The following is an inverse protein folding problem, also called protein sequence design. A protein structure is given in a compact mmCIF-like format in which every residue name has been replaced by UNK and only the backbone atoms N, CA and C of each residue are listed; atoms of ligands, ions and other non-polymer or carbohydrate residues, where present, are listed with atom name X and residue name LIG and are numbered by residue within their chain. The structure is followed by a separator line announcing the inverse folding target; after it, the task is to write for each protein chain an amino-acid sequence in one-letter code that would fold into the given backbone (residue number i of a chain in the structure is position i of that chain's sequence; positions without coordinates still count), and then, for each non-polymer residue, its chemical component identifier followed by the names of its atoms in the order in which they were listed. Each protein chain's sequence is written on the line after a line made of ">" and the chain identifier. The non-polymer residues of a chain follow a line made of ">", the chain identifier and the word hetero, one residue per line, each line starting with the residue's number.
data_IF_062296015326
#
_entry.id   IF_062296015326
#
_cell.length_a   1.000
_cell.length_b   1.000
_cell.length_c   1.000
_cell.angle_alpha   90.00
_cell.angle_beta   90.00
_cell.angle_gamma   90.00
#
_symmetry.space_group_name_H-M   'P 1'
#
loop_
_entity.id
_entity.type
_entity.pdbx_description
1 polymer ?
#
# COMPACT_ATOMS: atom_id res chain seq x y z
N UNK A 1 -24.03 -9.18 -3.62
CA UNK A 1 -22.74 -9.94 -2.97
C UNK A 1 -21.85 -9.38 -2.47
N UNK A 2 -20.62 -9.90 -1.21
CA UNK A 2 -19.79 -9.68 -0.67
C UNK A 2 -18.38 -9.75 -1.51
N UNK A 3 -17.68 -9.09 -1.21
CA UNK A 3 -16.48 -8.72 -1.54
C UNK A 3 -14.91 -9.19 -0.96
N UNK A 4 -14.86 -9.96 -0.72
CA UNK A 4 -14.13 -11.02 0.16
C UNK A 4 -12.71 -10.36 0.31
N UNK A 5 -12.36 -9.99 0.97
CA UNK A 5 -10.66 -9.49 1.24
C UNK A 5 -9.82 -9.78 1.99
N UNK A 6 -8.16 -10.21 1.69
CA UNK A 6 -7.34 -10.92 2.83
C UNK A 6 -6.48 -9.83 2.67
N UNK A 7 -6.37 -9.11 4.03
CA UNK A 7 -5.52 -8.13 3.97
C UNK A 7 -3.94 -8.41 4.95
N UNK A 8 -2.91 -8.26 3.70
CA UNK A 8 -1.59 -8.68 4.21
C UNK A 8 -0.52 -8.01 4.44
N UNK A 9 0.27 -7.95 5.59
CA UNK A 9 0.95 -6.97 6.09
C UNK A 9 0.35 -5.77 6.61
N UNK A 10 -0.80 -6.18 7.25
CA UNK A 10 -2.26 -5.02 7.18
C UNK A 10 -1.71 -3.84 7.87
N UNK A 11 -0.87 -3.90 8.65
CA UNK A 11 -0.29 -2.57 10.03
C UNK A 11 -1.40 -2.12 10.49
N UNK A 12 -1.94 -1.13 10.61
CA UNK A 12 -3.36 -0.94 11.03
C UNK A 12 -4.45 -1.26 10.60
N UNK A 13 -4.36 -1.13 9.28
CA UNK A 13 -5.66 -1.68 8.66
C UNK A 13 -6.05 -1.13 7.42
N UNK A 14 -4.85 0.01 6.60
CA UNK A 14 -4.98 0.93 5.65
C UNK A 14 -6.12 0.41 4.70
N UNK A 15 -5.63 -0.52 4.51
CA UNK A 15 -6.32 -1.23 3.01
C UNK A 15 -7.54 -1.84 3.05
N UNK A 16 -8.20 -2.23 4.44
CA UNK A 16 -9.48 -2.66 4.73
C UNK A 16 -10.45 -1.39 4.91
N UNK A 17 -9.84 -0.56 5.57
CA UNK A 17 -10.21 1.08 5.75
C UNK A 17 -10.82 1.67 4.48
N UNK A 18 -9.34 1.54 3.55
CA UNK A 18 -9.68 2.05 2.19
C UNK A 18 -10.91 1.73 1.31
N UNK A 19 -10.95 0.44 1.28
CA UNK A 19 -11.65 -0.36 0.55
C UNK A 19 -13.21 -0.44 1.36
N UNK A 20 -12.99 -0.61 2.24
CA UNK A 20 -14.66 0.01 2.80
C UNK A 20 -15.41 1.18 2.70
N UNK A 21 -14.36 2.00 2.54
CA UNK A 21 -14.91 3.33 2.45
C UNK A 21 -15.06 3.51 0.99
N UNK A 22 -14.59 3.01 -0.22
CA UNK A 22 -14.87 3.02 -1.37
C UNK A 22 -16.41 2.08 -1.92
N UNK A 23 -16.59 1.11 -1.28
CA UNK A 23 -18.02 0.09 -1.11
C UNK A 23 -18.02 -1.08 0.06
N UNK A 24 -19.47 -0.81 0.52
CA UNK A 24 -19.49 -1.29 1.78
C UNK A 24 -19.21 -3.07 1.25
N UNK A 25 -19.83 -3.36 0.38
CA UNK A 25 -19.66 -4.70 -0.03
C UNK A 25 -18.00 -5.50 -0.11
N UNK A 26 -17.38 -4.58 0.29
CA UNK A 26 -15.73 -5.15 0.67
C UNK A 26 -15.90 -5.68 2.08
N UNK A 27 -15.55 -6.76 2.04
CA UNK A 27 -15.34 -7.94 3.41
C UNK A 27 -14.24 -8.27 3.70
N UNK A 28 -13.66 -7.45 4.86
CA UNK A 28 -12.26 -7.95 5.15
C UNK A 28 -12.56 -9.41 5.95
N UNK A 29 -11.99 -10.51 5.33
CA UNK A 29 -12.66 -11.99 6.06
C UNK A 29 -11.04 -12.12 6.73
N UNK A 30 -9.57 -11.87 6.87
CA UNK A 30 -8.43 -12.12 7.27
C UNK A 30 -7.17 -11.06 7.33
N UNK A 31 -6.85 -11.00 8.14
CA UNK A 31 -5.51 -9.99 8.16
C UNK A 31 -4.21 -10.84 8.71
N UNK A 32 -3.08 -10.84 7.98
CA UNK A 32 -1.83 -10.73 8.74
C UNK A 32 -0.89 -9.78 8.71
N UNK A 33 -0.77 -9.80 10.02
CA UNK A 33 -0.12 -8.83 11.25
C UNK A 33 0.91 -9.60 11.89
N UNK A 34 1.93 -9.00 12.31
CA UNK A 34 3.23 -10.04 13.09
C UNK A 34 3.08 -8.46 14.41
N UNK A 35 3.19 -7.29 14.27
CA UNK A 35 3.26 -6.20 15.31
C UNK A 35 1.96 -6.70 16.11
N UNK A 36 2.44 -7.10 17.39
CA UNK A 36 1.17 -6.85 18.49
C UNK A 36 0.55 -5.59 19.06
N UNK A 37 1.01 -4.52 18.56
CA UNK A 37 0.16 -3.60 18.79
C UNK A 37 -0.44 -2.95 17.44
N UNK A 38 0.02 -3.33 16.20
CA UNK A 38 -1.13 -3.23 15.40
C UNK A 38 -2.26 -4.47 15.15
N UNK A 39 -1.51 -5.61 15.62
CA UNK A 39 -3.27 -6.80 15.85
C UNK A 39 -4.01 -6.33 16.69
N UNK A 40 -3.58 -4.93 18.21
CA UNK A 40 -4.84 -4.88 18.93
C UNK A 40 -5.76 -3.73 18.02
N UNK A 41 -4.57 -2.92 17.39
CA UNK A 41 -5.64 -1.90 16.57
C UNK A 41 -6.41 -2.81 15.36
N UNK A 42 -6.18 -3.65 14.92
CA UNK A 42 -6.94 -4.53 13.99
C UNK A 42 -8.13 -4.98 14.79
N UNK A 43 -7.94 -5.97 15.42
CA UNK A 43 -8.94 -5.93 16.69
C UNK A 43 -10.05 -4.90 16.96
N UNK A 44 -9.63 -3.87 17.18
CA UNK A 44 -10.49 -2.80 17.83
C UNK A 44 -11.15 -2.02 16.86
N UNK A 45 -10.65 -2.01 15.70
CA UNK A 45 -11.72 -1.59 14.46
C UNK A 45 -12.22 -2.40 13.46
N UNK A 46 -12.07 -3.92 13.65
CA UNK A 46 -12.50 -4.73 12.43
C UNK A 46 -13.39 -6.13 13.08
N UNK A 47 -13.26 -5.54 14.88
CA UNK A 47 -14.22 -6.90 15.27
C UNK A 47 -12.99 -8.07 15.58
N UNK A 48 -14.26 -9.21 15.30
CA UNK A 48 -13.93 -10.38 15.23
C UNK A 48 -13.46 -11.16 14.28
N UNK A 49 -12.54 -10.30 13.02
CA UNK A 49 -12.18 -10.65 11.47
C UNK A 49 -10.70 -11.66 11.91
N UNK A 50 -10.83 -12.33 11.40
CA UNK A 50 -9.60 -13.37 11.95
C UNK A 50 -7.94 -12.45 11.76
N UNK A 51 -6.95 -13.04 12.46
CA UNK A 51 -5.54 -12.14 12.30
C UNK A 51 -4.90 -13.54 12.39
N UNK A 52 -4.10 -14.02 11.61
CA UNK A 52 -2.89 -14.39 11.71
C UNK A 52 -1.66 -13.87 11.76
N UNK A 53 -0.49 -14.63 12.96
CA UNK A 53 0.32 -13.89 13.51
C UNK A 53 1.71 -13.56 12.29
N UNK A 54 1.92 -14.90 11.62
CA UNK A 54 2.51 -15.13 10.18
C UNK A 54 2.30 -15.25 9.40
N UNK A 55 2.08 -14.70 8.31
CA UNK A 55 2.13 -14.49 6.95
C UNK A 55 1.64 -15.92 6.19
N UNK A 56 2.92 -17.07 6.89
CA UNK A 56 3.53 -18.27 6.63
C UNK A 56 2.19 -19.54 6.94
N UNK A 57 0.98 -18.88 8.14
CA UNK A 57 0.02 -19.21 8.34
C UNK A 57 -1.01 -19.42 7.84
N UNK A 58 -1.28 -18.67 6.63
CA UNK A 58 -2.36 -17.82 6.24
C UNK A 58 -3.13 -19.19 5.85
N UNK A 59 -4.21 -18.87 5.91
CA UNK A 59 -5.13 -20.45 5.22
C UNK A 59 -6.79 -19.81 5.04
N UNK A 60 -6.47 -20.12 3.92
CA UNK A 60 -8.44 -19.38 3.53
C UNK A 60 -8.96 -20.26 2.66
N UNK A 61 -10.13 -20.65 3.07
CA UNK A 61 -11.29 -21.50 2.84
C UNK A 61 -12.29 -21.02 1.99
N UNK A 62 -12.36 -19.34 1.71
CA UNK A 62 -13.46 -19.14 1.37
C UNK A 62 -13.15 -18.30 -0.07
N UNK A 63 -13.87 -18.15 -1.21
CA UNK A 63 -13.74 -17.75 -2.35
C UNK A 63 -12.85 -15.96 -1.58
N UNK A 64 -11.82 -15.74 -2.10
CA UNK A 64 -11.33 -14.28 -2.62
C UNK A 64 -11.05 -13.37 -3.86
N UNK A 65 -12.24 -12.15 -3.15
CA UNK A 65 -12.18 -11.06 -4.77
C UNK A 65 -10.54 -10.12 -4.78
N UNK A 66 -10.32 -9.51 -3.71
CA UNK A 66 -9.10 -9.32 -3.92
C UNK A 66 -7.97 -9.45 -2.94
N UNK A 67 -6.85 -9.60 -2.74
CA UNK A 67 -5.36 -9.96 -1.75
C UNK A 67 -5.15 -8.30 -2.37
N UNK A 68 -4.70 -7.47 -1.18
CA UNK A 68 -3.98 -6.40 -0.64
C UNK A 68 -3.12 -6.77 0.16
N UNK A 69 -1.52 -5.99 0.32
CA UNK A 69 -0.60 -5.95 0.63
C UNK A 69 0.22 -4.92 0.76
N UNK A 70 0.82 -4.53 1.51
CA UNK A 70 2.16 -3.35 1.50
C UNK A 70 3.39 -4.48 1.95
N UNK A 71 4.47 -5.29 1.28
CA UNK A 71 5.12 -6.17 1.52
C UNK A 71 6.24 -5.43 1.85
N UNK A 72 7.03 -5.77 3.07
CA UNK A 72 8.58 -5.54 2.90
C UNK A 72 9.73 -5.63 1.97
N UNK A 73 10.16 -5.20 1.64
CA UNK A 73 11.36 -5.00 0.30
C UNK A 73 12.46 -4.27 1.38
N UNK A 74 12.83 -4.76 2.47
CA UNK A 74 14.32 -4.47 2.47
C UNK A 74 15.57 -6.09 2.34
N UNK A 75 16.39 -5.82 1.92
CA UNK A 75 17.45 -6.64 1.62
C UNK A 75 17.79 -7.90 0.45
N UNK A 76 17.58 -6.84 -1.14
CA UNK A 76 18.11 -7.46 -1.69
C UNK A 76 19.43 -6.86 -2.35
N UNK A 77 20.27 -7.69 -1.22
CA UNK A 77 21.50 -7.47 -1.18
C UNK A 77 22.26 -8.91 -1.97
N UNK A 78 22.98 -8.45 -3.00
CA UNK A 78 23.86 -9.72 -3.57
C UNK A 78 24.21 -10.48 -3.11
N UNK A 79 24.72 -10.16 -1.88
CA UNK A 79 25.66 -11.32 -0.59
C UNK A 79 24.87 -11.75 0.19
N UNK A 80 23.43 -11.33 0.12
CA UNK A 80 22.29 -12.60 0.86
C UNK A 80 21.87 -13.65 0.15
N UNK A 81 22.22 -14.38 -1.02
CA UNK A 81 21.75 -15.17 -1.58
C UNK A 81 22.38 -16.88 -1.13
N UNK A 82 22.78 -16.43 -0.05
CA UNK A 82 23.23 -17.65 1.00
C UNK A 82 22.88 -17.66 2.57
N UNK A 83 21.96 -17.04 3.04
CA UNK A 83 21.62 -17.29 3.85
C UNK A 83 19.88 -17.55 3.58
N UNK A 84 19.38 -18.64 3.98
CA UNK A 84 18.24 -19.04 3.99
C UNK A 84 16.84 -18.51 3.90
N UNK A 85 16.16 -19.08 3.73
CA UNK A 85 14.97 -18.90 3.61
C UNK A 85 13.97 -17.74 4.44
N UNK A 86 14.51 -17.93 5.32
CA UNK A 86 14.37 -16.85 7.21
C UNK A 86 14.68 -15.59 7.16
N UNK A 87 14.99 -14.86 5.42
CA UNK A 87 14.91 -13.14 5.97
C UNK A 87 13.37 -12.73 5.99
N UNK A 88 12.87 -12.08 6.67
CA UNK A 88 11.62 -11.60 6.78
C UNK A 88 11.74 -10.09 6.31
N UNK A 89 12.95 -9.60 5.82
CA UNK A 89 13.05 -8.60 5.19
C UNK A 89 12.11 -8.34 3.46
N UNK A 90 12.58 -9.47 2.91
CA UNK A 90 11.42 -9.87 1.64
C UNK A 90 10.22 -11.09 1.92
N UNK A 91 9.25 -10.86 1.69
CA UNK A 91 8.37 -11.35 1.65
C UNK A 91 7.22 -11.36 0.72
N UNK A 92 7.23 -10.60 -0.60
CA UNK A 92 6.58 -10.98 -1.71
C UNK A 92 6.52 -12.51 -1.90
N UNK A 93 7.54 -13.50 -1.44
CA UNK A 93 7.32 -14.57 -2.04
C UNK A 93 5.74 -15.21 -1.41
N UNK A 94 5.80 -15.30 0.03
CA UNK A 94 4.93 -15.54 0.70
C UNK A 94 3.36 -14.65 0.66
N UNK A 95 3.38 -13.81 -0.19
CA UNK A 95 2.66 -12.99 -0.75
C UNK A 95 2.17 -13.74 -1.85
N UNK A 96 2.94 -13.83 -2.30
CA UNK A 96 2.76 -14.48 -4.29
C UNK A 96 2.16 -16.02 -3.78
N UNK A 97 2.92 -16.66 -3.10
CA UNK A 97 1.96 -18.19 -2.63
C UNK A 97 0.14 -18.15 -2.21
N UNK A 98 -0.02 -16.96 -1.24
CA UNK A 98 -0.88 -17.00 -1.18
C UNK A 98 -2.36 -16.72 -2.32
N UNK A 99 -1.49 -15.56 -3.06
CA UNK A 99 -2.14 -15.16 -4.36
C UNK A 99 -2.51 -16.89 -4.93
N UNK A 100 -1.20 -16.83 -5.08
CA UNK A 100 -1.65 -18.71 -6.09
C UNK A 100 -2.51 -19.47 -5.95
N UNK A 101 -2.31 -19.65 -4.22
CA UNK A 101 -3.64 -20.43 -3.65
C UNK A 101 -4.71 -20.01 -3.46
N UNK A 102 -5.35 -18.63 -3.47
CA UNK A 102 -6.78 -17.99 -3.44
C UNK A 102 -7.55 -17.60 -4.73
N UNK A 103 -6.26 -17.80 -5.79
CA UNK A 103 -6.57 -17.25 -7.28
C UNK A 103 -7.71 -15.99 -7.05
N UNK A 104 -7.15 -14.99 -6.59
CA UNK A 104 -8.24 -13.68 -6.35
C UNK A 104 -8.26 -13.10 -7.67
N UNK A 105 -9.75 -12.51 -8.03
CA UNK A 105 -9.81 -11.56 -9.06
C UNK A 105 -9.34 -10.64 -9.25
N UNK A 106 -8.42 -9.83 -8.11
CA UNK A 106 -7.86 -8.77 -8.03
C UNK A 106 -6.55 -8.58 -7.14
N UNK A 107 -5.02 -8.00 -7.39
CA UNK A 107 -4.41 -7.83 -6.15
C UNK A 107 -3.98 -6.89 -5.91
N UNK A 108 -3.57 -6.05 -4.83
CA UNK A 108 -3.51 -4.77 -4.72
C UNK A 108 -2.22 -4.94 -3.61
N UNK A 109 -0.82 -4.24 -4.64
CA UNK A 109 0.16 -5.09 -4.16
C UNK A 109 1.35 -3.84 -3.69
N UNK A 110 1.76 -3.09 -2.43
CA UNK A 110 2.10 -1.48 -2.42
C UNK A 110 3.73 -1.83 -2.23
N UNK A 111 4.65 -1.06 -2.27
CA UNK A 111 5.84 -1.44 -1.87
C UNK A 111 6.30 0.70 -2.23
N UNK A 112 7.54 0.50 -1.37
CA UNK A 112 8.18 2.28 -1.70
C UNK A 112 8.78 2.02 -3.02
N UNK A 113 8.91 3.30 -3.10
CA UNK A 113 9.50 4.02 -4.80
C UNK A 113 10.78 3.21 -4.99
N UNK A 114 11.51 3.20 -4.05
CA UNK A 114 13.28 2.36 -4.71
C UNK A 114 12.73 1.16 -4.82
N UNK A 115 11.95 -0.06 -5.01
CA UNK A 115 11.71 -0.62 -5.56
C UNK A 115 12.21 -0.70 -6.83
N UNK A 116 11.53 0.71 -7.67
CA UNK A 116 12.08 0.68 -8.98
C UNK A 116 13.76 0.98 -9.48
N UNK A 117 14.35 1.34 -8.70
CA UNK A 117 15.54 1.96 -8.93
C UNK A 117 16.85 0.25 -8.14
N UNK A 118 16.11 0.17 -7.16
CA UNK A 118 16.95 -0.79 -6.41
C UNK A 118 17.62 -2.02 -6.97
N UNK A 119 18.76 -2.48 -6.98
CA UNK A 119 19.44 -3.48 -8.15
C UNK A 119 18.56 -3.40 -9.35
N UNK A 120 18.77 -2.61 -10.19
CA UNK A 120 18.34 -1.74 -11.37
C UNK A 120 17.08 -2.54 -11.55
N UNK A 121 16.10 -2.12 -10.39
CA UNK A 121 14.36 -3.02 -10.39
C UNK A 121 13.95 -4.14 -10.55
N UNK A 122 15.02 -5.15 -10.08
CA UNK A 122 15.11 -6.83 -9.89
C UNK A 122 13.66 -6.90 -9.13
N UNK A 123 13.89 -6.34 -8.15
CA UNK A 123 12.51 -6.49 -7.07
C UNK A 123 11.21 -6.40 -7.61
N UNK A 124 11.09 -5.07 -8.26
CA UNK A 124 9.59 -4.33 -9.26
C UNK A 124 9.42 -5.36 -10.61
N UNK A 125 10.57 -6.03 -10.83
CA UNK A 125 10.51 -6.82 -12.40
C UNK A 125 9.62 -8.25 -11.75
N UNK A 126 10.55 -8.93 -10.98
CA UNK A 126 9.90 -10.13 -10.04
C UNK A 126 8.66 -9.84 -9.62
N UNK A 127 8.17 -8.72 -8.99
CA UNK A 127 6.92 -8.86 -8.39
C UNK A 127 5.64 -8.81 -10.12
N UNK A 128 6.29 -7.99 -10.87
CA UNK A 128 5.39 -7.79 -12.27
C UNK A 128 5.09 -9.10 -12.98
N UNK A 129 5.90 -10.08 -12.81
CA UNK A 129 6.52 -11.08 -13.73
C UNK A 129 6.04 -12.61 -12.95
N UNK A 130 5.83 -12.21 -11.70
CA UNK A 130 4.88 -12.81 -10.82
C UNK A 130 3.55 -13.19 -11.33
N UNK A 131 2.90 -12.00 -11.31
CA UNK A 131 1.83 -12.00 -11.16
C UNK A 131 1.38 -11.69 -12.54
N UNK A 132 2.28 -12.03 -14.07
CA UNK A 132 1.62 -12.08 -15.57
C UNK A 132 1.81 -13.13 -15.00
N UNK A 133 2.79 -14.30 -14.28
CA UNK A 133 2.72 -15.85 -14.86
C UNK A 133 1.78 -16.78 -14.55
N UNK A 134 0.85 -15.89 -13.59
CA UNK A 134 -0.44 -16.49 -13.00
C UNK A 134 -1.15 -16.15 -13.82
N UNK A 135 -1.45 -15.45 -15.11
CA UNK A 135 -2.28 -14.90 -15.91
C UNK A 135 -2.74 -13.42 -15.62
N UNK A 136 -2.45 -12.85 -14.16
CA UNK A 136 -3.00 -11.28 -14.29
C UNK A 136 -2.24 -10.41 -14.95
N UNK A 137 -3.35 -9.77 -15.48
CA UNK A 137 -2.78 -8.40 -15.96
C UNK A 137 -2.71 -6.91 -15.16
N UNK A 138 -1.41 -6.50 -15.11
CA UNK A 138 -0.79 -5.62 -14.36
C UNK A 138 -0.21 -4.59 -14.55
N UNK A 139 -0.50 -3.74 -14.14
CA UNK A 139 -0.03 -2.29 -14.11
C UNK A 139 0.07 -1.75 -12.42
N UNK A 140 1.34 -0.93 -12.86
CA UNK A 140 2.10 -0.42 -12.09
C UNK A 140 1.99 1.38 -12.09
N UNK A 141 1.83 1.86 -10.89
CA UNK A 141 1.51 3.29 -10.53
C UNK A 141 2.15 3.96 -9.31
N UNK A 142 2.99 5.01 -9.87
CA UNK A 142 3.54 5.72 -8.30
C UNK A 142 2.76 7.04 -8.45
N UNK A 143 2.27 6.39 -7.12
CA UNK A 143 0.92 7.35 -6.48
C UNK A 143 0.96 8.24 -5.00
N UNK A 144 1.99 9.41 -5.02
CA UNK A 144 2.11 10.07 -4.02
C UNK A 144 1.01 10.15 -2.97
N UNK A 145 1.03 10.68 -1.46
CA UNK A 145 -0.01 10.50 -0.64
C UNK A 145 0.05 12.02 -0.75
N UNK A 146 0.41 13.40 -1.41
CA UNK A 146 0.00 14.64 -1.91
C UNK A 146 -0.85 14.49 -3.08
N UNK A 147 -0.74 13.53 -3.61
CA UNK A 147 -2.23 13.47 -4.40
C UNK A 147 -3.40 13.29 -3.94
N UNK A 148 -3.61 13.04 -2.73
CA UNK A 148 -4.80 12.81 -1.53
C UNK A 148 -4.83 14.29 -0.80
N UNK A 149 -4.45 15.20 -0.80
CA UNK A 149 -4.54 16.62 -0.03
C UNK A 149 -3.39 16.31 1.49
N UNK A 150 -2.56 15.10 1.47
CA UNK A 150 -1.36 14.80 2.49
C UNK A 150 -0.60 15.49 2.25
N UNK A 151 0.20 16.64 3.54
CA UNK A 151 1.03 17.36 3.93
C UNK A 151 2.82 16.72 3.17
N UNK A 152 2.73 15.87 2.92
CA UNK A 152 3.94 15.10 2.38
C UNK A 152 3.71 14.31 1.31
N UNK A 153 5.38 14.16 0.52
CA UNK A 153 5.27 13.43 -0.84
C UNK A 153 4.39 12.04 -0.77
N UNK A 154 5.38 11.32 0.11
CA UNK A 154 5.59 9.64 0.29
C UNK A 154 5.05 9.11 -1.04
N UNK A 155 6.26 9.16 -1.59
CA UNK A 155 5.84 8.36 -2.86
C UNK A 155 5.74 6.96 -2.49
N UNK A 156 4.53 5.90 -3.27
CA UNK A 156 4.82 4.14 -3.08
C UNK A 156 4.21 3.75 -4.46
N UNK A 157 4.73 2.75 -4.70
CA UNK A 157 4.92 1.92 -5.93
C UNK A 157 3.53 0.87 -5.66
N UNK A 158 2.68 0.77 -6.72
CA UNK A 158 0.87 0.11 -6.29
C UNK A 158 1.14 -0.50 -7.29
N UNK A 159 1.28 -1.91 -7.51
CA UNK A 159 0.85 -2.95 -8.48
C UNK A 159 -0.42 -2.71 -8.19
N UNK A 160 -1.24 -3.05 -9.36
CA UNK A 160 -3.04 -3.46 -9.27
C UNK A 160 -3.16 -4.32 -10.58
N UNK A 161 -3.68 -5.70 -10.14
CA UNK A 161 -3.41 -7.06 -10.71
C UNK A 161 -4.98 -7.04 -11.06
N UNK A 162 -5.40 -7.72 -12.55
CA UNK A 162 -6.39 -8.00 -12.32
C UNK A 162 -6.76 -9.71 -13.54
N UNK A 163 -7.21 -10.63 -13.21
CA UNK A 163 -7.46 -11.90 -13.76
C UNK A 163 -8.28 -12.20 -14.72
N UNK A 164 -9.08 -11.03 -15.15
CA UNK A 164 -9.89 -11.19 -15.78
C UNK A 164 -9.79 -11.05 -17.04
N UNK A 165 -9.98 -11.70 -18.00
CA UNK A 165 -9.68 -11.39 -19.66
C UNK A 165 -10.38 -10.39 -20.05
N UNK A 166 -11.87 -10.36 -19.78
CA UNK A 166 -12.47 -9.46 -20.30
C UNK A 166 -12.28 -8.17 -20.16
N UNK A 167 -11.49 -7.99 -19.77
CA UNK A 167 -10.75 -6.30 -19.57
C UNK A 167 -9.73 -6.12 -20.59
N UNK A 168 -9.28 -7.18 -20.79
CA UNK A 168 -8.39 -6.94 -22.44
C UNK A 168 -8.20 -6.17 -23.07
N UNK A 169 -9.58 -6.04 -23.90
CA UNK A 169 -10.17 -5.23 -24.82
C UNK A 169 -10.45 -4.13 -24.22
N UNK A 170 -10.51 -3.82 -23.14
CA UNK A 170 -11.32 -2.47 -22.63
C UNK A 170 -10.17 -1.39 -22.31
N UNK A 171 -9.02 -1.99 -22.19
CA UNK A 171 -7.65 -0.74 -22.02
C UNK A 171 -6.89 -1.13 -23.46
N UNK A 172 -7.00 -0.41 -24.61
CA UNK A 172 -6.43 -0.50 -25.70
C UNK A 172 -5.28 -1.30 -25.80
N UNK A 173 -4.97 -2.09 -26.56
CA UNK A 173 -4.04 -2.82 -27.24
C UNK A 173 -2.34 -2.21 -27.41
N UNK A 174 -1.75 -1.55 -26.81
CA UNK A 174 -0.71 -0.83 -26.63
C UNK A 174 0.30 -2.21 -27.63
N UNK A 175 0.35 -2.26 -28.54
CA UNK A 175 0.77 -2.69 -29.76
C UNK A 175 2.09 -4.44 -28.98
N UNK A 176 1.59 -5.39 -28.69
CA UNK A 176 1.99 -6.47 -29.10
C UNK A 176 2.53 -6.42 -30.53
N UNK A 177 3.86 -5.80 -30.91
CA UNK A 177 4.23 -6.27 -31.73
C UNK A 177 5.96 -6.82 -30.83
N UNK A 178 6.38 -8.09 -31.44
CA UNK A 178 7.33 -8.66 -30.53
C UNK A 178 8.68 -8.17 -30.81
N UNK A 179 9.05 -7.26 -29.08
CA UNK A 179 10.32 -6.82 -29.30
C UNK A 179 10.59 -6.86 -27.31
N UNK A 180 10.60 -7.81 -26.83
CA UNK A 180 11.50 -7.42 -25.37
C UNK A 180 12.52 -6.68 -25.28
N UNK A 181 11.97 -5.36 -25.72
CA UNK A 181 12.55 -4.09 -24.77
C UNK A 181 11.94 -3.79 -23.93
N UNK A 182 12.52 -4.12 -22.49
CA UNK A 182 12.45 -3.64 -21.25
C UNK A 182 11.91 -2.06 -21.64
N UNK A 183 10.66 -1.87 -21.76
CA UNK A 183 10.18 -0.13 -21.62
C UNK A 183 10.70 0.71 -20.05
N UNK A 184 11.94 1.22 -20.23
CA UNK A 184 12.31 1.65 -18.93
C UNK A 184 11.46 2.74 -19.44
N UNK A 185 10.64 2.82 -18.10
CA UNK A 185 9.30 4.42 -18.06
C UNK A 185 10.19 5.37 -18.22
N UNK A 186 9.68 6.30 -18.87
CA UNK A 186 10.72 7.49 -18.52
C UNK A 186 10.99 8.33 -17.82
N UNK A 187 12.24 8.56 -17.02
CA UNK A 187 12.77 8.95 -16.58
C UNK A 187 12.94 10.37 -16.76
N UNK A 188 12.06 11.19 -16.68
CA UNK A 188 11.71 12.69 -17.37
C UNK A 188 13.00 13.22 -16.15
N UNK A 189 13.95 13.32 -16.23
CA UNK A 189 14.71 14.03 -15.52
C UNK A 189 14.62 15.47 -16.15
N UNK A 190 13.76 15.75 -16.04
CA UNK A 190 13.54 17.26 -15.91
C UNK A 190 13.99 17.41 -14.64
N UNK A 191 15.45 18.21 -14.54
CA UNK A 191 16.18 19.21 -13.85
C UNK A 191 15.21 20.32 -13.65
N UNK A 192 13.90 20.26 -12.80
CA UNK A 192 13.01 21.54 -12.46
C UNK A 192 14.32 22.34 -11.47
N UNK A 193 15.10 23.32 -12.07
CA UNK A 193 15.53 24.33 -11.47
C UNK A 193 14.29 24.85 -10.54
N UNK A 194 14.12 24.39 -9.38
CA UNK A 194 13.25 25.32 -8.33
C UNK A 194 13.70 26.57 -8.37
N UNK A 195 13.21 27.42 -9.56
CA UNK A 195 12.82 28.77 -9.45
C UNK A 195 12.24 28.82 -8.51
N UNK A 196 12.52 29.65 -6.86
CA UNK A 196 11.68 29.77 -5.96
C UNK A 196 10.87 31.06 -6.42
N UNK A 197 10.27 30.79 -7.23
CA UNK A 197 8.94 31.71 -7.20
C UNK A 197 7.99 31.65 -6.01
N UNK A 198 8.03 33.00 -5.23
CA UNK A 198 7.01 33.34 -4.70
C UNK A 198 5.64 32.89 -4.22
N UNK A 199 4.92 31.96 -3.70
CA UNK A 199 3.25 31.33 -3.92
C UNK A 199 2.83 32.41 -2.97
N UNK A 200 2.88 33.51 -3.44
CA UNK A 200 1.80 34.10 -3.07
C UNK A 200 1.02 35.08 -3.99
N UNK A 201 -0.40 34.39 -3.70
CA UNK A 201 -2.13 34.50 -4.20
C UNK A 201 -2.37 33.75 -5.58
N UNK A 202 -3.13 32.83 -5.32
CA UNK A 202 -4.03 32.48 -5.77
C UNK A 202 -5.31 31.81 -4.71
N UNK A 203 -5.97 32.24 -3.88
CA UNK A 203 -7.22 31.40 -3.10
C UNK A 203 -8.09 30.84 -3.86
N UNK A 204 -8.20 29.46 -4.05
CA UNK A 204 -9.42 28.85 -4.04
C UNK A 204 -9.31 28.64 -2.33
N UNK A 205 -11.14 29.36 -1.87
CA UNK A 205 -11.43 29.10 -0.24
C UNK A 205 -11.44 27.47 -0.08
N UNK A 206 -9.86 27.60 1.10
CA UNK A 206 -9.74 26.97 2.34
C UNK A 206 -9.48 27.79 3.37
N UNK A 207 -10.63 27.90 4.02
CA UNK A 207 -10.24 28.24 5.64
C UNK A 207 -8.65 28.45 6.48
N UNK A 208 -8.02 29.58 6.16
CA UNK A 208 -6.78 30.05 6.50
C UNK A 208 -6.80 29.30 7.59
N UNK A 209 -5.70 28.50 8.05
CA UNK A 209 -5.13 28.15 9.23
C UNK A 209 -4.35 29.43 9.77
N UNK A 210 -4.84 30.15 11.05
CA UNK A 210 -3.93 31.05 11.15
C UNK A 210 -2.41 31.16 11.17
N UNK A 211 -1.32 31.66 10.46
CA UNK A 211 -0.30 32.17 10.90
C UNK A 211 0.43 32.46 12.36
N UNK A 212 0.02 31.93 13.08
CA UNK A 212 0.73 32.16 14.27
C UNK A 212 1.97 31.06 14.21
N UNK A 213 3.10 31.47 14.68
CA UNK A 213 4.14 30.73 14.92
C UNK A 213 4.25 29.39 15.60
N UNK A 214 3.48 29.03 16.02
CA UNK A 214 3.27 27.42 16.91
C UNK A 214 4.08 26.61 16.02
N UNK A 215 5.42 26.05 15.99
CA UNK A 215 5.84 25.56 15.31
C UNK A 215 5.51 24.30 15.12
N UNK A 216 5.41 23.92 13.70
CA UNK A 216 4.92 22.72 13.16
C UNK A 216 5.44 21.32 14.26
N UNK A 217 6.33 21.14 14.84
CA UNK A 217 6.65 20.02 15.75
C UNK A 217 5.71 19.79 16.83
N UNK A 218 5.44 21.57 17.37
CA UNK A 218 4.57 21.33 18.29
C UNK A 218 3.07 21.16 18.31
N UNK A 219 2.63 21.07 17.02
CA UNK A 219 1.22 20.61 16.76
C UNK A 219 1.37 19.16 16.19
N UNK A 220 2.79 18.72 15.67
CA UNK A 220 2.32 16.65 15.71
C UNK A 220 1.97 15.88 17.12
N UNK A 221 2.54 17.01 18.11
CA UNK A 221 2.28 16.37 19.33
C UNK A 221 0.66 15.96 19.89
N UNK A 222 0.15 17.68 19.60
CA UNK A 222 -1.26 17.42 19.93
C UNK A 222 -2.20 16.38 18.37
N UNK A 223 -1.55 15.93 17.65
CA UNK A 223 -2.12 14.91 16.31
C UNK A 223 -1.78 13.60 16.52
N UNK A 224 -1.03 13.53 17.91
CA UNK A 224 -0.67 11.99 17.70
C UNK A 224 -1.34 11.87 18.64
N UNK A 225 -2.51 12.93 19.89
CA UNK A 225 -3.19 12.44 20.78
C UNK A 225 -2.95 11.71 21.98
N UNK A 226 -1.60 12.30 22.31
CA UNK A 226 -1.10 12.40 23.76
C UNK A 226 -1.91 13.47 24.35
N UNK A 227 -3.14 12.92 25.64
CA UNK A 227 -4.01 14.05 26.15
C UNK A 227 -3.08 14.29 27.42
N UNK A 228 -3.24 15.63 27.36
CA UNK A 228 -1.97 16.81 28.16
C UNK A 228 -3.01 16.47 30.03
N UNK A 229 -1.67 15.95 29.98
CA UNK A 229 -1.85 15.28 31.84
C UNK A 229 -1.60 13.80 32.21
N UNK A 230 -1.27 12.98 31.05
CA UNK A 230 -0.52 11.49 31.33
C UNK A 230 0.59 11.93 31.18
N UNK A 231 1.65 10.99 32.14
CA UNK A 231 3.28 11.47 32.11
C UNK A 231 3.64 10.69 31.08
N UNK A 232 4.80 11.52 30.88
CA UNK A 232 5.72 11.02 29.30
C UNK A 232 6.34 9.66 29.85
N UNK A 233 6.43 8.90 30.80
CA UNK A 233 6.41 7.74 30.97
C UNK A 233 6.28 6.76 30.95
N UNK A 234 4.43 7.13 30.91
CA UNK A 234 3.81 6.28 30.62
C UNK A 234 3.59 5.69 29.29
N UNK A 235 3.62 6.78 28.21
CA UNK A 235 2.90 6.77 27.24
C UNK A 235 3.92 6.53 26.44
N UNK A 236 5.07 6.40 26.77
CA UNK A 236 6.65 5.86 25.91
C UNK A 236 6.48 4.93 25.21
N UNK A 237 6.17 3.93 25.16
CA UNK A 237 5.75 3.10 24.68
C UNK A 237 4.94 2.79 23.90
N UNK A 238 4.02 3.44 23.88
CA UNK A 238 2.58 3.70 22.95
C UNK A 238 3.07 4.15 22.06
N UNK A 239 3.63 5.46 22.39
CA UNK A 239 3.56 5.99 21.66
C UNK A 239 4.71 5.95 20.18
N UNK A 240 5.88 5.45 20.80
CA UNK A 240 7.02 4.66 19.81
C UNK A 240 5.80 3.86 19.29
N UNK A 241 4.98 2.98 19.14
CA UNK A 241 4.24 2.53 18.62
C UNK A 241 3.46 2.79 17.49
N UNK A 242 2.72 3.73 18.13
CA UNK A 242 1.69 4.78 17.31
C UNK A 242 2.47 5.31 16.03
N UNK A 243 3.71 6.05 16.54
CA UNK A 243 4.49 6.64 15.49
C UNK A 243 4.91 5.73 14.18
N UNK A 244 5.12 4.62 14.53
CA UNK A 244 5.65 3.68 13.79
C UNK A 244 4.96 3.03 13.16
N UNK A 245 3.70 2.78 14.10
CA UNK A 245 2.74 2.14 13.13
C UNK A 245 2.04 3.12 12.03
N UNK A 246 1.63 4.06 12.15
CA UNK A 246 1.35 5.43 11.24
C UNK A 246 2.23 5.62 10.06
N UNK A 247 3.47 5.99 10.89
CA UNK A 247 4.73 5.82 9.61
C UNK A 247 4.41 4.79 8.71
N UNK A 248 4.05 3.59 9.07
CA UNK A 248 4.10 2.34 8.23
C UNK A 248 3.06 2.08 7.42
N UNK A 249 1.75 2.63 7.95
CA UNK A 249 0.92 2.66 7.25
C UNK A 249 0.26 3.05 6.12
N UNK A 250 -0.35 2.27 5.18
CA UNK A 250 -1.28 3.05 3.87
C UNK A 250 -1.75 4.25 3.95
N UNK A 251 -1.80 4.79 2.59
CA UNK A 251 -3.40 6.33 3.05
C UNK A 251 -4.38 5.21 2.20
N UNK A 252 -5.60 5.28 3.22
CA UNK A 252 -6.52 4.96 2.54
C UNK A 252 -7.46 5.64 1.67
N UNK A 253 -7.02 7.14 1.62
CA UNK A 253 -7.59 7.52 0.57
C UNK A 253 -7.22 7.30 -0.74
N UNK A 254 -6.06 7.10 -0.85
CA UNK A 254 -5.18 6.07 -2.33
C UNK A 254 -6.38 4.80 -2.35
N UNK A 255 -5.77 4.19 -1.46
CA UNK A 255 -6.71 2.80 -1.28
C UNK A 255 -8.51 2.83 -1.72
N UNK A 256 -9.26 4.19 -1.21
CA UNK A 256 -10.43 4.03 -1.29
C UNK A 256 -10.80 4.55 -3.12
N UNK A 257 -9.53 5.73 -3.43
CA UNK A 257 -9.93 5.74 -4.89
C UNK A 257 -9.40 4.06 -6.33
N UNK A 258 -8.87 3.50 -5.60
CA UNK A 258 -8.58 2.33 -6.28
C UNK A 258 -9.44 1.23 -6.21
N UNK A 259 -10.60 1.27 -5.06
CA UNK A 259 -11.67 0.18 -4.72
C UNK A 259 -12.64 1.17 -5.85
N UNK A 260 -12.57 2.33 -5.55
CA UNK A 260 -13.73 2.61 -6.16
C UNK A 260 -13.77 2.43 -8.43
N UNK A 261 -11.88 2.59 -8.65
CA UNK A 261 -11.78 2.32 -9.99
C UNK A 261 -12.32 0.75 -10.10
N UNK A 262 -12.09 -0.15 -9.09
CA UNK A 262 -11.94 -1.69 -9.44
C UNK A 262 -13.21 -1.48 -9.37
N UNK A 263 -14.78 -0.77 -8.28
CA UNK A 263 -15.87 -1.54 -8.42
C UNK A 263 -16.36 -0.87 -10.14
N UNK A 264 -15.88 -0.03 -10.47
CA UNK A 264 -16.34 0.69 -11.91
C UNK A 264 -15.80 -0.08 -13.04
N UNK A 265 -14.59 -0.59 -12.89
CA UNK A 265 -14.07 -2.31 -13.79
C UNK A 265 -14.85 -2.88 -14.18
N UNK A 266 -15.29 -3.53 -12.80
CA UNK A 266 -16.10 -4.38 -12.86
C UNK A 266 -17.87 -4.11 -13.09
N UNK A 267 -18.48 -3.33 -13.17
CA UNK A 267 -19.71 -2.76 -13.61
C UNK A 267 -20.87 -3.14 -12.57
N UNK A 268 -20.11 -3.25 -11.55
CA UNK A 268 -20.69 -3.54 -9.68
C UNK A 268 -21.68 -2.59 -9.50
#
# INVERSE_FOLDING_TARGET
>A
VQLNIVDLFSGIGGFSLGLHRADKRFNTIAFAENDPFCQKVLQKNFGDTRIFNDIREVTIDQPVFLVCGGFPCQGFSVAGRQRGTNDDRYLWGEMFDIIKQTKPRWVIAENVRGIVTTQDGLAFNIVHSDLESEGYEVQAFNIPAISKGAWHRRERIWFIANSNSRLRGRWGTIGSSGDQQVRKLPVTQEKSECETQDFRSKTIGCDVVPRETENWWQTQSKLCGVPDGISYELDKDXXXXRIKALGNAIVPQIVTTIGKAIIKAEDL
#
